data_IF_800571103989
#
_entry.id   IF_800571103989
#
_cell.length_a   1.000
_cell.length_b   1.000
_cell.length_c   1.000
_cell.angle_alpha   90.00
_cell.angle_beta   90.00
_cell.angle_gamma   90.00
#
_symmetry.space_group_name_H-M   'P 1'
#
loop_
_entity.id
_entity.type
_entity.pdbx_description
1 polymer ?
#
# COMPACT_ATOMS: atom_id res chain seq x y z
N UNK A 1 -7.32 -2.51 -20.52
CA UNK A 1 -7.43 -2.18 -19.23
C UNK A 1 -7.85 -0.47 -19.26
N UNK A 2 -8.40 0.15 -18.72
CA UNK A 2 -9.44 1.43 -18.67
C UNK A 2 -9.04 2.43 -17.34
N UNK A 3 -7.88 3.72 -17.64
CA UNK A 3 -7.85 4.59 -16.58
C UNK A 3 -8.74 4.94 -16.02
N UNK A 4 -9.13 4.84 -15.22
CA UNK A 4 -10.64 5.82 -14.57
C UNK A 4 -10.26 7.02 -14.08
N UNK A 5 -10.76 7.93 -13.84
CA UNK A 5 -11.11 9.19 -12.89
C UNK A 5 -11.66 9.23 -11.32
N UNK A 6 -10.90 9.05 -10.02
CA UNK A 6 -11.73 9.13 -8.95
C UNK A 6 -12.33 7.87 -8.82
N UNK A 7 -13.34 7.82 -7.85
CA UNK A 7 -14.24 6.49 -7.58
C UNK A 7 -15.58 5.68 -8.62
N UNK A 8 -15.32 4.83 -8.35
CA UNK A 8 -16.66 4.37 -9.68
C UNK A 8 -17.65 5.15 -9.22
N UNK A 9 -18.26 5.42 -10.60
CA UNK A 9 -19.82 6.07 -10.34
C UNK A 9 -20.98 4.90 -10.23
N UNK A 10 -20.75 3.77 -10.25
CA UNK A 10 -21.70 2.66 -9.64
C UNK A 10 -20.71 1.40 -8.50
N UNK A 11 -21.11 1.76 -7.18
CA UNK A 11 -20.48 0.95 -5.84
C UNK A 11 -20.83 -0.28 -5.75
N UNK A 12 -22.18 -0.59 -6.61
CA UNK A 12 -23.04 -1.56 -6.09
C UNK A 12 -22.23 -2.91 -6.01
N UNK A 13 -22.12 -4.05 -5.16
CA UNK A 13 -21.09 -5.13 -4.98
C UNK A 13 -19.63 -4.88 -4.57
N UNK A 14 -19.32 -3.65 -4.23
CA UNK A 14 -17.50 -3.26 -3.91
C UNK A 14 -17.71 -3.39 -2.87
N UNK A 15 -16.59 -3.74 -2.06
CA UNK A 15 -16.31 -3.77 -0.08
C UNK A 15 -16.21 -2.54 0.25
N UNK A 16 -16.96 -2.57 1.73
CA UNK A 16 -16.98 -1.55 2.57
C UNK A 16 -15.44 -0.92 2.87
N UNK A 17 -14.72 -1.60 3.02
CA UNK A 17 -13.13 -1.72 2.43
C UNK A 17 -12.46 -0.68 1.60
N UNK A 18 -12.91 -1.01 0.79
CA UNK A 18 -12.81 -0.07 -0.61
C UNK A 18 -13.16 1.04 -0.96
N UNK A 19 -14.65 1.09 -0.30
CA UNK A 19 -15.39 2.59 -0.53
C UNK A 19 -14.53 3.67 0.63
N UNK A 20 -14.50 2.94 1.82
CA UNK A 20 -13.71 4.02 3.12
C UNK A 20 -12.20 4.70 2.30
N UNK A 21 -11.57 3.80 1.27
CA UNK A 21 -10.67 3.85 1.03
C UNK A 21 -10.87 5.24 -0.04
N UNK A 22 -11.97 5.29 -0.82
CA UNK A 22 -12.41 6.30 -2.02
C UNK A 22 -13.01 7.57 -1.31
N UNK A 23 -13.11 7.00 0.02
CA UNK A 23 -13.90 8.38 1.16
C UNK A 23 -12.99 9.20 1.69
N UNK A 24 -11.83 8.34 1.84
CA UNK A 24 -10.75 8.84 2.39
C UNK A 24 -10.42 9.72 1.75
N UNK A 25 -10.07 9.37 0.45
CA UNK A 25 -8.98 10.39 -0.93
C UNK A 25 -9.89 11.16 -1.18
N UNK A 26 -11.61 11.46 -1.21
CA UNK A 26 -11.87 12.59 -1.64
C UNK A 26 -12.21 13.38 -0.33
N UNK A 27 -12.61 13.23 0.68
CA UNK A 27 -12.47 14.19 1.57
C UNK A 27 -10.96 14.41 2.02
N UNK A 28 -10.08 14.13 1.85
CA UNK A 28 -8.53 14.68 1.69
C UNK A 28 -8.13 15.91 0.07
N UNK A 29 -9.22 15.67 -0.71
CA UNK A 29 -9.13 16.24 -1.73
C UNK A 29 -8.01 15.84 -2.65
N UNK A 30 -7.12 14.24 -2.57
CA UNK A 30 -6.54 13.75 -3.10
C UNK A 30 -7.12 13.47 -4.52
N UNK A 31 -6.34 13.66 -5.54
CA UNK A 31 -6.89 13.32 -6.97
C UNK A 31 -6.18 11.84 -7.14
N UNK A 32 -6.67 10.79 -7.89
CA UNK A 32 -6.11 9.34 -8.05
C UNK A 32 -6.94 9.11 -9.21
N UNK A 33 -6.19 8.16 -9.76
CA UNK A 33 -7.19 7.08 -11.33
C UNK A 33 -6.82 5.88 -10.90
N UNK A 34 -7.74 5.22 -11.61
CA UNK A 34 -8.33 3.42 -10.92
C UNK A 34 -8.01 2.95 -12.06
N UNK A 35 -7.73 1.49 -11.78
CA UNK A 35 -7.95 0.59 -13.35
C UNK A 35 -8.66 -0.50 -12.06
N UNK A 36 -9.96 -1.04 -12.68
CA UNK A 36 -10.43 -2.05 -12.26
C UNK A 36 -9.93 -3.69 -12.94
N UNK A 37 -9.74 -4.19 -12.50
CA UNK A 37 -9.44 -5.18 -13.11
C UNK A 37 -9.54 -6.83 -12.37
N UNK A 38 -9.44 -7.77 -12.98
CA UNK A 38 -9.70 -9.26 -12.40
C UNK A 38 -8.43 -9.53 -11.36
N UNK A 39 -8.54 -10.34 -9.83
CA UNK A 39 -7.37 -10.87 -8.90
C UNK A 39 -5.53 -11.06 -10.01
N UNK A 40 -4.40 -10.35 -9.44
CA UNK A 40 -3.74 -10.14 -11.19
C UNK A 40 -3.16 -11.78 -10.25
N UNK A 41 -3.24 -12.54 -11.43
CA UNK A 41 -2.72 -14.35 -11.22
C UNK A 41 -1.66 -14.97 -12.32
N UNK A 42 -1.72 -13.64 -13.21
CA UNK A 42 -0.41 -13.73 -13.99
C UNK A 42 0.58 -12.96 -14.67
N UNK A 43 1.48 -13.00 -14.96
CA UNK A 43 2.79 -11.91 -15.10
C UNK A 43 2.05 -10.67 -15.99
N UNK A 44 1.13 -11.52 -17.16
CA UNK A 44 0.71 -10.26 -18.15
C UNK A 44 -0.49 -9.64 -17.80
N UNK A 45 -1.12 -10.01 -17.01
CA UNK A 45 -2.31 -9.11 -16.11
C UNK A 45 -1.39 -7.97 -15.19
N UNK A 46 -0.44 -8.25 -14.38
CA UNK A 46 0.69 -7.94 -13.97
C UNK A 46 1.49 -6.23 -14.62
N UNK A 47 2.18 -7.02 -15.60
CA UNK A 47 1.98 -5.90 -16.84
C UNK A 47 1.16 -5.14 -17.26
N UNK A 48 0.51 -5.87 -17.57
CA UNK A 48 -0.75 -4.60 -18.71
C UNK A 48 -1.55 -3.41 -17.33
N UNK A 49 -1.59 -3.46 -15.85
CA UNK A 49 -1.78 -2.77 -15.07
C UNK A 49 -0.69 -2.35 -15.09
N UNK A 50 0.46 -2.12 -14.42
CA UNK A 50 1.84 -1.66 -14.94
C UNK A 50 1.82 -0.44 -15.98
N UNK A 51 1.62 -0.58 -17.11
CA UNK A 51 1.36 -0.34 -17.89
C UNK A 51 0.64 0.77 -18.42
N UNK A 52 -0.82 0.67 -17.72
CA UNK A 52 -1.72 1.18 -17.70
C UNK A 52 -1.57 2.76 -16.53
N UNK A 53 -1.05 2.22 -15.59
CA UNK A 53 -1.21 2.88 -14.55
C UNK A 53 0.11 3.88 -14.30
N UNK A 54 1.07 3.71 -15.01
CA UNK A 54 2.33 4.55 -15.48
C UNK A 54 2.99 5.01 -14.09
N UNK A 55 3.29 4.27 -13.21
CA UNK A 55 3.87 4.97 -12.08
C UNK A 55 4.39 3.66 -11.49
N UNK A 56 5.23 4.09 -10.03
CA UNK A 56 5.63 3.10 -9.55
C UNK A 56 5.08 1.95 -8.35
N UNK A 57 5.01 0.73 -9.14
CA UNK A 57 3.80 -0.59 -8.36
C UNK A 57 5.07 -0.81 -7.44
N UNK A 58 4.10 -0.69 -5.97
CA UNK A 58 5.30 -0.84 -5.16
C UNK A 58 4.67 -2.91 -4.76
N UNK A 59 5.19 -3.11 -4.45
CA UNK A 59 5.59 -4.38 -3.86
C UNK A 59 5.09 -3.86 -2.20
N UNK A 60 3.68 -4.49 -2.04
CA UNK A 60 3.75 -3.99 0.06
C UNK A 60 3.56 -4.95 0.81
N UNK A 61 4.75 -4.74 1.92
CA UNK A 61 5.06 -6.27 2.95
C UNK A 61 4.86 -6.22 4.35
N UNK A 62 3.74 -6.99 4.73
CA UNK A 62 4.03 -6.67 6.02
C UNK A 62 4.42 -7.45 7.09
N UNK A 63 5.19 -7.18 7.58
CA UNK A 63 6.08 -7.87 8.45
C UNK A 63 6.57 -7.91 10.09
N UNK A 64 6.81 -8.67 10.83
CA UNK A 64 7.09 -8.44 12.31
C UNK A 64 8.26 -8.72 13.08
N UNK A 65 8.45 -8.25 14.19
CA UNK A 65 9.75 -9.07 14.98
C UNK A 65 9.24 -10.32 15.07
N UNK A 66 10.85 -11.30 16.12
CA UNK A 66 10.32 -12.37 16.08
C UNK A 66 9.24 -13.12 17.31
N UNK A 67 9.16 -11.55 18.09
CA UNK A 67 8.56 -11.49 19.33
C UNK A 67 7.13 -11.35 19.04
N UNK A 68 6.50 -10.80 17.71
CA UNK A 68 4.95 -10.54 16.92
C UNK A 68 4.41 -9.08 18.02
N UNK A 69 6.04 -8.22 18.48
CA UNK A 69 5.42 -7.33 19.38
C UNK A 69 5.19 -6.13 18.35
N UNK A 70 6.29 -5.86 17.38
CA UNK A 70 6.58 -4.75 16.49
C UNK A 70 6.09 -5.07 14.80
N UNK A 71 4.85 -4.26 14.33
CA UNK A 71 5.35 -4.37 13.14
C UNK A 71 5.44 -3.62 11.70
N UNK A 72 5.42 -3.76 11.07
CA UNK A 72 6.38 -3.31 10.15
C UNK A 72 5.42 -3.07 8.46
N UNK A 73 5.22 -1.84 7.55
CA UNK A 73 4.57 -2.04 6.34
C UNK A 73 5.89 -1.69 5.73
N UNK A 74 6.13 -2.14 4.75
CA UNK A 74 7.49 -1.68 3.74
C UNK A 74 6.58 -1.27 2.31
N UNK A 75 6.69 -0.25 1.92
CA UNK A 75 6.63 -0.15 0.49
C UNK A 75 8.33 -0.44 -0.28
N UNK A 76 8.03 -0.65 -0.94
CA UNK A 76 9.24 -0.89 -1.98
C UNK A 76 9.17 -1.19 -3.48
N UNK A 77 9.67 -0.50 -4.44
CA UNK A 77 9.19 -1.36 -5.96
C UNK A 77 9.29 -2.69 -6.35
N UNK A 78 8.44 -3.20 -7.34
CA UNK A 78 8.39 -4.71 -7.44
C UNK A 78 9.05 -5.26 -7.86
N UNK A 79 9.90 -4.17 -8.85
CA UNK A 79 11.10 -4.67 -9.59
C UNK A 79 12.03 -5.01 -8.62
N UNK A 80 12.22 -4.02 -7.13
CA UNK A 80 13.49 -4.61 -6.47
C UNK A 80 13.08 -5.94 -6.08
N UNK A 81 14.71 -6.68 -5.36
CA UNK A 81 14.82 -8.11 -5.22
C UNK A 81 14.60 -7.44 -3.11
N UNK A 82 13.78 -8.24 -2.31
CA UNK A 82 13.52 -7.99 -0.81
C UNK A 82 14.51 -8.86 -0.27
N UNK A 83 15.22 -8.83 0.76
CA UNK A 83 15.54 -9.20 1.94
C UNK A 83 15.38 -8.88 3.43
N UNK A 84 15.00 -9.77 3.81
CA UNK A 84 14.85 -9.44 5.50
C UNK A 84 16.00 -8.22 6.45
N UNK A 85 17.27 -9.45 6.40
CA UNK A 85 18.32 -8.89 7.02
C UNK A 85 18.72 -7.42 6.80
N UNK A 86 18.66 -7.22 5.12
CA UNK A 86 19.34 -5.38 5.04
C UNK A 86 18.15 -4.93 5.63
N UNK A 87 16.71 -4.97 5.55
CA UNK A 87 15.86 -4.21 5.99
C UNK A 87 16.41 -4.13 7.56
N UNK A 88 16.50 -5.16 8.42
CA UNK A 88 16.97 -5.40 9.96
C UNK A 88 17.56 -4.47 10.01
N UNK A 89 18.95 -4.54 9.68
CA UNK A 89 20.00 -3.75 9.85
C UNK A 89 19.76 -2.40 10.09
N UNK A 90 18.98 -1.93 8.77
CA UNK A 90 18.46 -0.49 8.18
C UNK A 90 17.70 0.02 9.21
N UNK A 91 16.77 -0.70 10.26
CA UNK A 91 15.79 0.10 11.18
C UNK A 91 16.13 -0.56 12.63
N UNK A 92 17.27 -1.25 12.77
CA UNK A 92 17.98 -1.72 14.03
C UNK A 92 16.74 -3.11 14.41
N UNK A 93 16.45 -3.67 14.15
CA UNK A 93 15.34 -5.26 14.56
C UNK A 93 16.10 -6.05 14.60
N UNK A 94 15.99 -6.98 15.28
CA UNK A 94 16.72 -7.91 15.47
C UNK A 94 16.41 -9.12 14.64
N UNK A 95 14.82 -9.33 14.43
CA UNK A 95 14.74 -10.09 13.15
C UNK A 95 13.63 -10.17 12.60
N UNK A 96 13.17 -10.07 11.42
CA UNK A 96 12.02 -9.55 10.76
C UNK A 96 11.86 -10.99 9.82
N UNK A 97 10.03 -11.13 9.94
CA UNK A 97 9.25 -11.88 9.12
C UNK A 97 8.22 -11.84 8.88
N UNK A 98 7.84 -12.70 7.51
CA UNK A 98 6.42 -12.08 6.99
C UNK A 98 5.09 -12.20 8.48
N UNK A 99 4.82 -10.94 8.88
CA UNK A 99 3.23 -10.85 9.64
C UNK A 99 2.26 -12.01 9.16
N UNK A 100 1.56 -12.55 10.68
CA UNK A 100 0.43 -13.63 10.02
C UNK A 100 -0.42 -12.95 9.22
N UNK A 101 -1.42 -13.45 8.57
CA UNK A 101 -2.81 -13.00 8.05
C UNK A 101 -3.38 -12.03 9.01
N UNK A 102 -3.66 -12.92 10.31
CA UNK A 102 -4.98 -12.46 11.18
C UNK A 102 -4.24 -11.05 11.60
N UNK A 103 -2.92 -10.67 11.93
CA UNK A 103 -2.33 -9.48 12.29
C UNK A 103 -2.74 -8.23 11.21
N UNK A 104 -2.41 -8.72 9.97
CA UNK A 104 -2.84 -8.02 8.73
C UNK A 104 -4.80 -7.42 8.71
N UNK A 105 -5.13 -8.54 9.31
CA UNK A 105 -6.66 -8.43 8.99
C UNK A 105 -7.35 -7.23 10.47
N UNK A 106 -6.34 -7.77 11.72
CA UNK A 106 -6.56 -6.77 12.95
C UNK A 106 -6.55 -5.66 12.90
N UNK A 107 -5.15 -5.08 12.03
CA UNK A 107 -4.44 -4.34 12.15
C UNK A 107 -4.76 -3.09 10.71
N UNK A 108 -5.35 -3.72 9.57
CA UNK A 108 -4.82 -2.82 8.15
C UNK A 108 -7.01 -3.12 8.13
N UNK A 109 -7.10 -4.37 8.40
CA UNK A 109 -8.41 -4.71 7.75
C UNK A 109 -8.36 -4.99 5.92
N UNK A 110 -7.03 -5.60 5.73
CA UNK A 110 -6.63 -6.06 4.69
C UNK A 110 -6.42 -7.81 4.40
N UNK A 111 -6.20 -8.47 4.12
CA UNK A 111 -6.50 -9.80 3.51
C UNK A 111 -5.04 -10.16 2.46
N UNK A 112 -4.39 -11.03 2.39
CA UNK A 112 -3.36 -11.43 1.48
C UNK A 112 -3.65 -11.16 0.05
N UNK A 113 -2.38 -10.47 -0.41
CA UNK A 113 -2.35 -10.15 -1.85
C UNK A 113 -2.83 -8.96 -2.16
N UNK A 114 -3.60 -7.79 -1.15
CA UNK A 114 -4.46 -6.76 -1.12
C UNK A 114 -3.79 -5.71 0.01
N UNK A 115 -2.26 -5.88 0.13
CA UNK A 115 -1.51 -4.81 1.40
C UNK A 115 -1.24 -3.44 0.39
N UNK A 116 -1.61 -2.67 1.33
CA UNK A 116 -1.67 -0.90 0.81
C UNK A 116 -1.40 -0.44 1.71
N UNK A 117 -1.02 0.67 1.91
CA UNK A 117 -0.39 1.61 2.94
C UNK A 117 -2.09 2.26 3.12
N UNK A 118 -3.09 2.33 2.27
CA UNK A 118 -3.88 3.12 2.94
C UNK A 118 -4.70 2.20 3.43
N UNK A 119 -4.44 1.19 3.81
CA UNK A 119 -4.71 0.13 5.21
C UNK A 119 -4.54 0.79 6.86
N UNK A 120 -3.51 2.21 6.67
CA UNK A 120 -3.24 3.09 7.78
C UNK A 120 -4.26 3.42 8.56
N UNK A 121 -5.17 3.73 7.42
CA UNK A 121 -6.60 4.50 7.66
C UNK A 121 -7.37 3.80 8.63
N UNK A 122 -7.04 2.28 9.29
CA UNK A 122 -7.86 1.17 9.99
C UNK A 122 -6.63 1.05 11.03
N UNK A 123 -5.01 1.62 10.83
CA UNK A 123 -4.34 1.11 12.15
C UNK A 123 -4.46 2.20 13.26
N UNK A 124 -5.55 2.67 13.81
CA UNK A 124 -5.69 3.36 15.17
C UNK A 124 -4.95 3.37 16.14
N UNK A 125 -4.79 2.25 16.54
CA UNK A 125 -3.82 2.11 17.84
C UNK A 125 -2.45 2.58 17.29
N UNK A 126 -1.97 2.69 16.24
CA UNK A 126 -0.41 3.05 15.56
C UNK A 126 0.71 1.88 15.85
N UNK A 127 0.05 0.55 15.70
CA UNK A 127 0.51 -0.43 15.36
C UNK A 127 1.73 -0.72 14.75
N UNK A 128 1.56 -0.53 13.27
CA UNK A 128 1.77 -0.30 12.32
C UNK A 128 3.27 0.87 12.08
N UNK A 129 4.37 0.88 11.88
CA UNK A 129 5.21 1.29 11.28
C UNK A 129 5.68 1.41 9.65
N UNK A 130 5.00 2.39 9.00
CA UNK A 130 5.79 2.49 7.52
C UNK A 130 7.07 2.65 7.08
N UNK A 131 7.42 1.64 6.67
CA UNK A 131 8.96 1.74 5.53
C UNK A 131 8.73 2.34 4.32
N UNK A 132 8.88 3.52 3.82
CA UNK A 132 9.29 3.36 2.71
C UNK A 132 10.78 3.64 1.89
N UNK A 133 10.75 2.56 0.93
CA UNK A 133 11.73 2.86 -0.13
C UNK A 133 12.03 4.21 -0.65
N UNK A 134 13.72 4.72 -1.01
CA UNK A 134 14.01 5.66 -1.15
C UNK A 134 13.19 5.94 -2.91
N UNK A 135 13.49 5.13 -3.40
CA UNK A 135 13.18 5.11 -4.68
C UNK A 135 11.82 5.38 -5.17
N UNK A 136 10.57 4.94 -4.18
CA UNK A 136 9.54 5.06 -4.12
C UNK A 136 9.42 6.98 -3.86
N UNK A 137 9.80 7.30 -2.67
CA UNK A 137 10.08 8.47 -2.21
C UNK A 137 10.14 9.57 -3.55
N UNK A 138 11.36 8.99 -4.85
CA UNK A 138 11.69 9.78 -5.29
C UNK A 138 10.64 10.13 -6.55
N UNK A 139 9.99 8.89 -6.75
CA UNK A 139 8.57 9.02 -7.49
C UNK A 139 7.60 9.87 -7.83
N UNK A 140 7.33 10.57 -8.66
CA UNK A 140 6.24 11.34 -9.37
C UNK A 140 4.80 10.74 -8.89
N UNK A 141 4.47 9.49 -8.85
CA UNK A 141 3.20 8.85 -8.51
C UNK A 141 3.56 7.19 -8.24
N UNK A 142 2.54 6.40 -7.17
CA UNK A 142 2.75 5.17 -6.82
C UNK A 142 1.41 4.78 -6.80
N UNK A 143 1.63 3.72 -7.06
CA UNK A 143 0.49 2.58 -7.73
C UNK A 143 0.13 1.61 -6.19
N UNK A 144 -0.85 1.75 -5.97
CA UNK A 144 -1.04 0.99 -4.66
C UNK A 144 -2.67 0.57 -4.48
N UNK A 145 -3.32 -0.49 -4.21
CA UNK A 145 -4.89 -1.03 -4.14
C UNK A 145 -5.13 -0.07 -3.16
N UNK A 146 -6.82 0.18 -3.56
CA UNK A 146 -7.56 0.57 -2.88
C UNK A 146 -8.41 -0.71 -1.83
N UNK A 147 -7.16 -1.19 -0.85
CA UNK A 147 -7.40 -2.52 0.47
C UNK A 147 -7.96 -3.75 -0.46
N UNK A 148 -8.52 -3.66 -1.57
CA UNK A 148 -8.80 -5.06 -2.35
C UNK A 148 -8.11 -5.19 -3.79
N UNK A 149 -7.73 -6.46 -3.71
CA UNK A 149 -6.93 -6.89 -5.06
C UNK A 149 -7.94 -6.66 -6.65
N UNK A 150 -8.96 -6.13 -6.95
CA UNK A 150 -9.46 -6.50 -7.94
C UNK A 150 -9.65 -4.73 -8.66
N UNK A 151 -8.79 -4.09 -8.00
CA UNK A 151 -8.91 -2.66 -8.15
C UNK A 151 -7.21 -2.08 -8.11
N UNK A 152 -6.59 -1.23 -8.92
CA UNK A 152 -5.16 -0.30 -8.46
C UNK A 152 -5.65 1.04 -8.63
N UNK A 153 -4.40 1.95 -7.81
CA UNK A 153 -4.95 3.44 -7.65
C UNK A 153 -3.47 4.03 -8.61
N UNK A 154 -3.45 4.90 -9.30
CA UNK A 154 -2.72 6.07 -9.11
C UNK A 154 -2.65 7.14 -8.02
N UNK A 155 -1.71 7.75 -7.29
CA UNK A 155 -1.27 8.83 -6.32
C UNK A 155 -0.40 9.35 -6.54
N UNK A 156 -0.42 11.00 -6.33
CA UNK A 156 0.89 11.82 -6.50
C UNK A 156 1.60 10.84 -5.03
N UNK A 157 2.88 10.86 -5.02
CA UNK A 157 3.57 10.36 -3.83
C UNK A 157 3.57 11.88 -2.92
N UNK A 158 3.21 13.18 -3.38
CA UNK A 158 3.74 14.10 -2.80
C UNK A 158 2.42 14.19 -1.95
N UNK A 159 0.99 13.89 -2.10
CA UNK A 159 -0.45 13.56 -2.01
C UNK A 159 0.07 12.30 -0.79
N UNK A 160 0.24 11.68 -1.24
CA UNK A 160 0.72 10.48 -0.08
C UNK A 160 1.68 10.91 0.89
N UNK A 161 2.37 11.26 1.01
CA UNK A 161 3.36 12.08 2.21
C UNK A 161 2.61 12.82 3.13
N UNK A 162 2.38 14.08 2.10
CA UNK A 162 1.78 15.88 2.80
C UNK A 162 0.11 15.50 3.00
N UNK A 163 -0.53 14.45 2.60
CA UNK A 163 -2.24 14.93 2.75
C UNK A 163 -2.22 13.10 3.61
N UNK A 164 -2.62 12.42 2.86
CA UNK A 164 -2.99 11.18 3.41
C UNK A 164 -2.17 10.86 5.01
N UNK A 165 -0.99 10.52 4.92
CA UNK A 165 -0.37 10.31 5.98
C UNK A 165 -0.63 11.16 7.49
N UNK A 166 -0.63 12.78 7.10
CA UNK A 166 -0.98 13.25 8.08
C UNK A 166 -2.65 13.01 8.52
N UNK A 167 -3.35 13.17 7.59
CA UNK A 167 -4.44 12.60 8.10
C UNK A 167 -5.34 11.41 9.00
N UNK A 168 -4.09 10.13 8.60
CA UNK A 168 -4.07 9.08 9.11
C UNK A 168 -2.96 8.60 10.33
N UNK A 169 -2.71 10.08 10.91
CA UNK A 169 -1.56 10.12 11.60
C UNK A 169 -0.68 8.75 11.60
N UNK A 170 0.18 8.76 10.90
CA UNK A 170 1.34 8.16 10.48
C UNK A 170 1.89 8.84 9.85
N UNK A 171 3.52 8.20 10.66
CA UNK A 171 4.74 8.78 10.36
C UNK A 171 5.44 7.67 9.22
N UNK A 172 6.58 7.79 8.70
CA UNK A 172 7.22 7.14 7.62
C UNK A 172 8.67 6.96 7.95
N UNK A 173 9.26 5.67 8.37
CA UNK A 173 11.10 5.46 8.55
C UNK A 173 11.59 5.68 6.91
N UNK A 174 12.29 6.26 5.91
CA UNK A 174 12.98 6.44 4.96
C UNK A 174 13.67 5.09 5.14
N UNK A 175 14.21 3.74 3.84
CA UNK A 175 14.86 2.77 3.93
C UNK A 175 15.56 2.93 2.44
N UNK A 176 16.66 2.52 2.46
CA UNK A 176 17.46 2.03 0.89
C UNK A 176 18.00 0.74 0.61
N UNK A 177 16.91 -0.28 0.17
CA UNK A 177 16.95 -1.61 -0.46
C UNK A 177 17.45 -1.33 -1.25
#
# INVERSE_FOLDING_TARGET
MELQKGRPADTAGRLEKEIRTYDLLDRLGVAYERVDHAPAMTMEVCQEIDQTLQAVICKNLFLCNRQETAFYLLMIPDTKVFHTKDLSVQIGASRLSFAKPEYMEKFLDITPGSVSVLGLMNDTGHRVQLLIDEDVLNSEFVGCHPCINTSSLRLRTKDLIEKILPAVEHDFIRVKL
#
